data_IF_743836731789
#
_entry.id   IF_743836731789
#
_cell.length_a   1.000
_cell.length_b   1.000
_cell.length_c   1.000
_cell.angle_alpha   90.00
_cell.angle_beta   90.00
_cell.angle_gamma   90.00
#
_symmetry.space_group_name_H-M   'P 1'
#
loop_
_entity.id
_entity.type
_entity.pdbx_description
1 polymer ?
#
# COMPACT_ATOMS: atom_id res chain seq x y z
N UNK A 1 16.31 -44.64 -26.18
CA UNK A 1 17.06 -43.58 -26.54
C UNK A 1 15.83 -42.77 -26.69
N UNK A 2 14.39 -43.00 -26.99
CA UNK A 2 13.29 -41.70 -26.77
C UNK A 2 13.03 -41.13 -25.76
N UNK A 3 13.23 -41.52 -24.71
CA UNK A 3 13.04 -41.06 -22.98
C UNK A 3 14.78 -39.98 -22.63
N UNK A 4 15.39 -40.17 -23.10
CA UNK A 4 16.95 -39.32 -23.05
C UNK A 4 16.51 -38.26 -24.01
N UNK A 5 16.24 -38.83 -25.10
CA UNK A 5 15.42 -37.16 -26.13
C UNK A 5 14.70 -36.84 -25.53
N UNK A 6 13.28 -36.65 -24.99
CA UNK A 6 12.05 -36.31 -24.70
C UNK A 6 12.87 -35.69 -23.09
N UNK A 7 14.09 -35.93 -22.21
CA UNK A 7 14.59 -34.99 -21.40
C UNK A 7 15.33 -34.22 -21.66
N UNK A 8 16.11 -34.26 -22.60
CA UNK A 8 17.09 -33.24 -23.43
C UNK A 8 15.93 -32.04 -23.96
N UNK A 9 14.78 -32.61 -24.66
CA UNK A 9 13.83 -31.28 -25.05
C UNK A 9 13.24 -30.53 -24.25
N UNK A 10 12.75 -31.33 -22.93
CA UNK A 10 12.09 -30.36 -21.85
C UNK A 10 13.48 -29.72 -21.13
N UNK A 11 14.21 -29.88 -21.02
CA UNK A 11 15.56 -29.34 -20.31
C UNK A 11 15.94 -27.94 -21.33
N UNK A 12 16.13 -28.15 -22.40
CA UNK A 12 16.64 -27.13 -23.50
C UNK A 12 15.10 -26.00 -23.44
N UNK A 13 14.05 -26.44 -23.18
CA UNK A 13 12.94 -25.50 -23.38
C UNK A 13 12.63 -24.95 -22.06
N UNK A 14 12.89 -25.76 -21.02
CA UNK A 14 12.96 -24.90 -19.65
C UNK A 14 14.36 -24.22 -20.03
N UNK A 15 15.71 -24.38 -20.30
CA UNK A 15 16.90 -23.33 -20.22
C UNK A 15 16.24 -22.12 -21.41
N UNK A 16 15.86 -22.17 -22.33
CA UNK A 16 14.90 -21.12 -23.61
C UNK A 16 14.45 -20.03 -22.35
N UNK A 17 13.25 -20.80 -21.59
CA UNK A 17 12.09 -20.27 -20.92
C UNK A 17 13.35 -19.25 -19.89
N UNK A 18 14.26 -19.52 -19.35
CA UNK A 18 14.70 -19.07 -18.11
C UNK A 18 15.40 -17.95 -18.90
N UNK A 19 16.32 -18.55 -20.11
CA UNK A 19 17.08 -17.30 -20.77
C UNK A 19 15.92 -15.22 -21.19
N UNK A 20 15.28 -16.32 -22.01
CA UNK A 20 13.93 -15.13 -22.28
C UNK A 20 13.37 -14.19 -21.03
N UNK A 21 12.99 -15.07 -19.65
CA UNK A 21 13.03 -13.96 -18.53
C UNK A 21 13.80 -13.39 -18.09
N UNK A 22 15.39 -14.01 -17.98
CA UNK A 22 16.79 -13.05 -17.62
C UNK A 22 16.71 -12.14 -18.65
N UNK A 23 16.33 -12.15 -19.82
CA UNK A 23 16.69 -11.07 -21.21
C UNK A 23 15.71 -10.02 -21.18
N UNK A 24 13.99 -10.43 -20.31
CA UNK A 24 13.54 -9.59 -20.00
C UNK A 24 13.81 -8.59 -18.44
N UNK A 25 14.03 -9.37 -17.29
CA UNK A 25 14.65 -8.52 -16.22
C UNK A 25 15.80 -7.55 -16.76
N UNK A 26 17.18 -8.15 -17.39
CA UNK A 26 17.40 -7.04 -18.32
C UNK A 26 17.16 -5.86 -18.99
N UNK A 27 16.14 -6.22 -19.86
CA UNK A 27 15.06 -4.75 -20.26
C UNK A 27 14.99 -4.08 -19.29
N UNK A 28 13.82 -4.75 -18.21
CA UNK A 28 13.54 -4.05 -17.07
C UNK A 28 14.62 -2.86 -16.45
N UNK A 29 15.82 -3.30 -16.03
CA UNK A 29 16.94 -2.82 -15.65
C UNK A 29 17.56 -1.79 -16.26
N UNK A 30 17.70 -1.70 -17.58
CA UNK A 30 18.19 -1.13 -18.72
C UNK A 30 16.67 0.59 -18.70
N UNK A 31 15.64 0.26 -18.38
CA UNK A 31 14.46 0.90 -18.37
C UNK A 31 14.25 1.91 -17.07
N UNK A 32 14.75 0.76 -15.50
CA UNK A 32 14.74 1.93 -14.52
C UNK A 32 15.80 2.42 -14.60
N UNK A 33 16.86 1.85 -14.73
CA UNK A 33 18.37 3.35 -15.08
C UNK A 33 18.01 4.51 -15.98
N UNK A 34 17.34 4.40 -16.95
CA UNK A 34 16.74 5.83 -18.32
C UNK A 34 15.90 6.27 -16.92
N UNK A 35 14.88 5.71 -16.55
CA UNK A 35 14.31 6.12 -16.07
C UNK A 35 14.17 6.96 -14.65
N UNK A 36 15.72 6.52 -13.72
CA UNK A 36 16.65 7.57 -12.90
C UNK A 36 16.83 8.33 -13.49
N UNK A 37 17.23 8.84 -14.39
CA UNK A 37 17.87 10.19 -14.91
C UNK A 37 16.67 11.26 -15.66
N UNK A 38 15.66 11.16 -15.37
CA UNK A 38 14.62 11.91 -15.69
C UNK A 38 14.52 12.65 -14.17
N UNK A 39 14.77 14.02 -14.18
CA UNK A 39 14.32 15.29 -13.05
C UNK A 39 13.22 14.80 -12.46
N UNK A 40 12.60 14.52 -11.54
CA UNK A 40 11.95 14.83 -10.80
C UNK A 40 10.88 15.57 -10.63
N UNK A 41 9.91 15.44 -11.49
CA UNK A 41 8.90 16.91 -12.63
C UNK A 41 7.64 16.16 -11.21
N UNK A 42 8.04 15.86 -10.03
CA UNK A 42 6.98 15.67 -9.12
C UNK A 42 5.78 16.86 -9.18
N UNK A 43 4.62 17.51 -9.77
CA UNK A 43 3.90 18.37 -9.31
C UNK A 43 2.91 18.23 -7.99
N UNK A 44 4.13 19.87 -7.80
CA UNK A 44 3.42 20.56 -6.28
C UNK A 44 2.16 21.23 -6.30
N UNK A 45 1.45 20.42 -5.15
CA UNK A 45 0.63 21.22 -4.72
C UNK A 45 0.56 22.55 -3.36
N UNK A 46 -0.42 23.17 -3.54
CA UNK A 46 -0.29 24.70 -2.59
C UNK A 46 -1.26 24.10 -1.83
N UNK A 47 -0.77 23.55 -0.74
CA UNK A 47 -2.01 23.26 0.25
C UNK A 47 -2.19 24.98 1.19
N UNK A 48 -1.99 25.38 1.33
CA UNK A 48 -2.56 27.18 1.75
C UNK A 48 -3.83 27.43 1.56
N UNK A 49 -3.87 27.00 0.11
CA UNK A 49 -5.73 27.10 -0.06
C UNK A 49 -6.34 26.13 0.02
N UNK A 50 -7.13 25.88 1.55
CA UNK A 50 -8.01 24.88 2.03
C UNK A 50 -9.09 24.45 1.43
N UNK A 51 -9.49 25.19 0.23
CA UNK A 51 -10.51 25.03 -0.48
C UNK A 51 -10.36 24.11 -1.74
N UNK A 52 -8.94 24.11 -2.72
CA UNK A 52 -8.56 23.36 -3.18
C UNK A 52 -8.17 22.20 -2.53
N UNK A 53 -8.20 22.06 -1.68
CA UNK A 53 -7.22 20.63 -0.67
C UNK A 53 -8.71 19.63 -1.08
N UNK A 54 -8.45 18.27 -1.71
CA UNK A 54 -9.57 17.55 -2.00
C UNK A 54 -9.71 16.73 -0.21
N UNK A 55 -11.21 16.06 -0.30
CA UNK A 55 -11.10 15.31 0.68
C UNK A 55 -10.47 13.73 0.26
N UNK A 56 -10.20 13.06 1.12
CA UNK A 56 -9.07 11.85 1.08
C UNK A 56 -9.80 10.99 2.64
N UNK A 57 -10.12 9.77 1.80
CA UNK A 57 -10.96 8.48 2.54
C UNK A 57 -9.37 7.99 2.69
N UNK A 58 -8.76 7.34 4.03
CA UNK A 58 -7.69 6.26 4.41
C UNK A 58 -8.83 4.70 4.27
N UNK A 59 -8.61 4.06 3.95
CA UNK A 59 -8.94 3.06 3.76
C UNK A 59 -7.52 1.39 4.27
N UNK A 60 -7.81 1.15 5.95
CA UNK A 60 -7.27 -0.18 6.45
C UNK A 60 -7.97 -1.28 7.22
N UNK A 61 -7.75 -2.25 5.54
CA UNK A 61 -7.99 -3.59 5.55
C UNK A 61 -7.34 -3.90 6.95
N UNK A 62 -8.31 -4.85 7.57
CA UNK A 62 -7.29 -6.00 8.79
C UNK A 62 -7.99 -7.05 9.22
N UNK A 63 -7.04 -8.21 9.17
CA UNK A 63 -7.86 -9.05 10.14
C UNK A 63 -7.37 -9.97 10.92
N UNK A 64 -7.01 -9.83 12.37
CA UNK A 64 -6.34 -10.54 13.62
C UNK A 64 -5.18 -10.42 13.43
N UNK A 65 -5.05 -9.01 13.32
CA UNK A 65 -3.91 -7.71 13.29
C UNK A 65 -3.64 -7.39 14.79
N UNK A 66 -3.58 -8.14 16.33
CA UNK A 66 -3.58 -8.01 17.09
C UNK A 66 -2.17 -6.93 17.48
N UNK A 67 -0.95 -7.33 16.70
CA UNK A 67 0.36 -6.83 17.41
C UNK A 67 0.83 -5.53 16.39
N UNK A 68 0.43 -5.25 15.39
CA UNK A 68 0.20 -3.77 14.16
C UNK A 68 -0.66 -3.22 14.54
N UNK A 69 -1.72 -3.28 14.93
CA UNK A 69 -2.78 -2.44 14.77
C UNK A 69 -2.48 -0.54 15.44
N UNK A 70 -2.30 -0.99 16.62
CA UNK A 70 -1.80 0.04 17.20
C UNK A 70 -0.46 0.91 16.87
N UNK A 71 0.27 0.71 16.48
CA UNK A 71 1.19 1.29 15.38
C UNK A 71 1.08 2.05 14.49
N UNK A 72 -0.01 0.87 13.39
CA UNK A 72 -0.75 1.30 12.00
C UNK A 72 -1.01 2.43 12.46
N UNK A 73 -2.64 2.73 13.35
CA UNK A 73 -3.38 3.90 13.96
C UNK A 73 -2.53 4.97 14.64
N UNK A 74 -1.45 4.66 14.90
CA UNK A 74 -0.46 6.10 15.85
C UNK A 74 0.55 6.57 14.18
N UNK A 75 0.44 5.92 13.24
CA UNK A 75 1.22 6.52 12.77
C UNK A 75 -0.02 7.25 11.53
N UNK A 76 -0.60 6.02 11.27
CA UNK A 76 -2.29 6.79 10.13
C UNK A 76 -2.67 8.41 10.85
N UNK A 77 -3.02 8.43 12.24
CA UNK A 77 -2.70 10.01 12.57
C UNK A 77 -2.22 11.15 12.35
N UNK A 78 -0.74 11.03 12.73
CA UNK A 78 0.52 11.90 12.16
C UNK A 78 0.89 12.16 10.64
N UNK A 79 0.24 11.71 9.86
CA UNK A 79 -0.17 11.92 8.10
C UNK A 79 -0.44 13.87 8.66
N UNK A 80 0.31 14.08 7.58
CA UNK A 80 0.44 15.82 7.37
C UNK A 80 -0.67 16.35 6.47
N UNK A 81 -2.06 15.89 6.52
CA UNK A 81 -3.00 16.44 5.96
C UNK A 81 -3.96 17.01 6.85
N UNK A 82 -4.98 18.51 6.43
CA UNK A 82 -5.90 18.58 6.99
C UNK A 82 -7.09 17.78 7.77
N UNK A 83 -7.60 18.12 8.87
CA UNK A 83 -8.14 16.73 9.47
C UNK A 83 -9.43 16.77 8.94
N UNK A 84 -9.90 18.36 8.87
CA UNK A 84 -11.29 18.69 7.88
C UNK A 84 -11.56 17.68 6.67
N UNK A 85 -10.28 17.45 6.11
CA UNK A 85 -10.08 17.18 4.92
C UNK A 85 -9.45 15.31 4.87
N UNK A 86 -9.70 14.81 6.09
CA UNK A 86 -9.10 13.28 6.19
C UNK A 86 -10.81 12.61 6.70
N UNK A 87 -10.60 11.71 6.42
CA UNK A 87 -11.40 10.23 6.73
C UNK A 87 -10.34 9.02 6.73
N UNK A 88 -10.44 8.21 7.94
CA UNK A 88 -10.34 7.14 8.09
C UNK A 88 -11.21 6.15 8.53
N UNK A 89 -11.11 4.88 7.42
CA UNK A 89 -11.82 3.51 7.67
C UNK A 89 -11.03 2.34 8.04
N UNK A 90 -11.30 2.11 9.37
CA UNK A 90 -10.78 0.67 9.50
C UNK A 90 -11.89 -0.72 9.29
N UNK A 91 -11.39 -0.81 8.71
CA UNK A 91 -12.28 -2.51 8.24
C UNK A 91 -12.03 -3.58 8.14
N UNK A 92 -12.75 -3.62 9.75
CA UNK A 92 -12.03 -4.76 10.60
C UNK A 92 -12.61 -5.90 10.23
N UNK A 93 -12.38 -7.39 9.43
CA UNK A 93 -13.11 -8.82 9.47
C UNK A 93 -12.32 -9.88 10.79
N UNK A 94 -11.78 -9.23 11.34
CA UNK A 94 -10.96 -10.15 12.36
C UNK A 94 -12.16 -10.64 13.37
N UNK A 95 -11.56 -11.66 14.09
CA UNK A 95 -12.54 -12.85 14.73
C UNK A 95 -12.22 -13.13 16.41
N UNK A 96 -10.82 -12.39 15.94
CA UNK A 96 -10.02 -12.88 17.12
C UNK A 96 -10.52 -11.37 18.53
N UNK A 97 -9.38 -11.57 19.76
CA UNK A 97 -9.62 -10.49 20.59
C UNK A 97 -8.69 -9.45 19.72
N UNK A 98 -8.14 -8.75 18.92
CA UNK A 98 -7.73 -7.96 18.19
C UNK A 98 -8.68 -6.61 17.90
N UNK A 99 -10.10 -7.30 17.53
CA UNK A 99 -11.49 -6.69 17.74
C UNK A 99 -11.34 -5.32 18.85
N UNK A 100 -11.84 -6.03 20.41
CA UNK A 100 -11.55 -5.16 21.42
C UNK A 100 -10.90 -3.95 21.19
N UNK A 101 -9.29 -4.64 20.94
CA UNK A 101 -8.29 -3.65 21.49
C UNK A 101 -7.77 -2.95 20.08
N UNK A 102 -8.49 -3.04 18.72
CA UNK A 102 -8.65 -2.40 17.55
C UNK A 102 -9.55 -1.09 18.10
N UNK A 103 -10.55 -1.28 18.63
CA UNK A 103 -11.98 -0.95 19.06
C UNK A 103 -11.84 0.28 20.16
N UNK A 104 -10.63 -0.11 21.14
CA UNK A 104 -10.65 0.96 22.19
C UNK A 104 -9.54 1.83 21.90
N UNK A 105 -8.80 1.47 20.91
CA UNK A 105 -7.75 2.61 20.54
C UNK A 105 -8.70 3.50 19.67
N UNK A 106 -9.41 3.19 18.49
CA UNK A 106 -9.83 4.07 17.88
C UNK A 106 -10.87 5.06 18.35
N UNK A 107 -11.62 4.62 19.57
CA UNK A 107 -12.07 5.04 20.75
C UNK A 107 -11.63 6.49 21.63
N UNK A 108 -10.12 6.03 21.44
CA UNK A 108 -9.38 7.21 22.43
C UNK A 108 -9.17 7.48 21.27
N UNK A 109 -8.82 7.56 19.74
CA UNK A 109 -8.36 8.83 18.93
C UNK A 109 -9.48 8.97 18.37
N UNK A 110 -10.87 8.94 18.80
CA UNK A 110 -12.09 9.91 18.53
C UNK A 110 -12.15 10.57 18.98
N UNK A 111 -12.03 10.47 20.42
CA UNK A 111 -12.13 11.63 22.01
C UNK A 111 -10.83 12.61 21.46
N UNK A 112 -9.52 12.53 20.50
CA UNK A 112 -9.22 13.57 20.16
C UNK A 112 -9.48 14.03 19.29
N UNK A 113 -10.64 14.10 18.53
CA UNK A 113 -11.05 14.68 17.33
C UNK A 113 -10.52 14.48 15.71
N UNK A 114 -10.18 12.88 16.42
CA UNK A 114 -9.92 12.01 14.69
C UNK A 114 -11.14 11.89 14.30
N UNK A 115 -11.34 12.26 12.67
CA UNK A 115 -12.36 11.35 12.12
C UNK A 115 -12.34 9.84 11.44
N UNK A 116 -12.37 8.77 12.49
CA UNK A 116 -11.95 7.82 12.29
C UNK A 116 -13.12 6.68 12.54
N UNK A 117 -13.48 5.67 11.89
CA UNK A 117 -14.80 4.95 11.60
C UNK A 117 -14.08 3.33 12.08
N UNK A 118 -14.59 2.86 13.03
CA UNK A 118 -14.57 1.14 13.14
C UNK A 118 -16.04 0.51 12.63
N UNK A 119 -15.53 0.10 11.14
CA UNK A 119 -16.47 -0.44 10.35
C UNK A 119 -16.52 -2.31 10.27
N UNK A 120 -17.36 -2.96 10.33
CA UNK A 120 -17.37 -4.30 11.00
C UNK A 120 -18.65 -5.03 10.01
N UNK A 121 -18.30 -5.60 9.41
CA UNK A 121 -19.29 -6.60 8.92
C UNK A 121 -19.65 -7.92 9.09
N UNK A 122 -20.72 -8.29 9.09
CA UNK A 122 -21.38 -9.41 9.41
C UNK A 122 -20.86 -11.20 8.93
N UNK A 123 -19.99 -10.78 7.17
CA UNK A 123 -19.89 -11.84 6.95
C UNK A 123 -18.43 -11.41 6.25
N UNK A 124 -17.31 -12.51 5.61
CA UNK A 124 -15.97 -11.83 5.23
C UNK A 124 -16.38 -12.01 3.97
N UNK A 125 -17.05 -12.09 2.76
CA UNK A 125 -17.65 -12.40 1.15
C UNK A 125 -16.68 -11.33 0.49
N UNK A 126 -15.52 -12.25 -0.12
CA UNK A 126 -14.36 -11.48 -0.90
C UNK A 126 -13.56 -10.73 -0.48
N UNK A 127 -13.17 -11.03 1.15
CA UNK A 127 -12.19 -10.94 1.97
C UNK A 127 -11.86 -9.57 2.20
N UNK A 128 -10.34 -8.88 1.99
CA UNK A 128 -9.85 -7.62 1.60
C UNK A 128 -10.61 -7.06 0.41
N UNK A 129 -10.84 -7.59 -0.20
CA UNK A 129 -11.57 -6.94 -1.79
C UNK A 129 -12.58 -6.20 -1.58
N UNK A 130 -13.58 -7.78 -0.64
CA UNK A 130 -14.78 -6.81 -0.52
C UNK A 130 -15.24 -6.07 0.68
N UNK A 131 -14.22 -6.02 1.59
CA UNK A 131 -14.10 -4.80 2.92
C UNK A 131 -13.87 -3.92 2.23
N UNK A 132 -13.22 -3.57 1.20
CA UNK A 132 -12.48 -1.97 0.31
C UNK A 132 -13.51 -2.05 -0.01
N UNK A 133 -14.47 -2.83 -0.71
CA UNK A 133 -15.88 -2.25 -1.52
C UNK A 133 -17.12 -1.58 -0.82
N UNK A 134 -16.81 -2.22 0.36
CA UNK A 134 -18.19 -1.92 1.51
C UNK A 134 -17.73 -0.77 1.97
N UNK A 135 -16.36 -0.69 2.18
CA UNK A 135 -15.87 0.86 2.76
C UNK A 135 -15.79 1.80 1.65
N UNK A 136 -15.92 1.52 0.36
CA UNK A 136 -15.59 2.67 -0.75
C UNK A 136 -17.33 3.12 -0.87
N UNK A 137 -18.21 2.61 -0.35
CA UNK A 137 -19.87 2.66 -0.55
C UNK A 137 -19.76 4.08 0.37
N UNK A 138 -19.31 4.03 1.73
CA UNK A 138 -19.62 5.21 2.66
C UNK A 138 -18.45 6.40 2.27
N UNK A 139 -17.69 5.97 1.83
CA UNK A 139 -16.11 6.99 1.85
C UNK A 139 -16.64 8.26 1.43
N UNK A 140 -16.25 9.06 1.74
CA UNK A 140 -16.42 10.55 1.32
C UNK A 140 -15.48 11.71 0.50
N UNK A 141 -14.50 10.97 0.32
CA UNK A 141 -13.26 11.15 -0.06
C UNK A 141 -13.41 11.38 -1.50
N UNK A 142 -12.54 12.14 -2.37
CA UNK A 142 -12.22 12.29 -3.63
C UNK A 142 -11.61 11.12 -3.77
N UNK A 143 -10.69 10.71 -2.84
CA UNK A 143 -9.71 9.92 -2.92
C UNK A 143 -9.51 8.81 -2.34
N UNK A 144 -9.31 7.54 -2.70
CA UNK A 144 -9.38 7.09 -1.27
C UNK A 144 -7.65 6.51 -1.71
N UNK A 145 -6.74 6.18 -0.20
CA UNK A 145 -5.82 5.79 0.12
C UNK A 145 -5.67 4.54 0.78
N UNK A 146 -5.46 3.53 0.27
CA UNK A 146 -5.31 2.14 0.59
C UNK A 146 -4.30 1.46 1.39
N UNK A 147 -3.75 1.12 2.72
CA UNK A 147 -2.76 0.50 3.72
C UNK A 147 -2.77 -0.49 3.84
N UNK A 148 -2.15 -1.19 4.08
CA UNK A 148 -2.17 -3.18 4.86
C UNK A 148 -1.90 -2.55 6.25
N UNK A 149 -2.12 -3.10 7.17
CA UNK A 149 -1.29 -3.38 8.12
C UNK A 149 -0.32 -3.12 8.81
N UNK A 150 0.50 -3.44 7.89
CA UNK A 150 2.15 -3.48 8.18
C UNK A 150 2.19 -2.79 7.63
N UNK A 151 2.12 -1.32 7.00
CA UNK A 151 2.51 -0.23 6.08
C UNK A 151 2.41 0.56 7.25
N UNK A 152 3.68 1.36 7.22
CA UNK A 152 4.00 2.84 7.95
C UNK A 152 3.98 3.73 6.55
N UNK A 153 3.10 4.53 5.94
CA UNK A 153 3.58 5.84 5.46
C UNK A 153 3.95 6.85 6.18
N UNK A 154 5.08 7.80 5.11
CA UNK A 154 5.76 8.79 5.52
C UNK A 154 5.19 9.29 6.23
N UNK A 155 4.88 10.68 6.91
CA UNK A 155 4.17 11.64 7.16
C UNK A 155 3.65 12.85 5.99
N UNK A 156 4.63 12.86 5.14
CA UNK A 156 4.35 13.54 3.74
C UNK A 156 3.82 13.15 3.00
N UNK A 157 3.04 11.69 3.00
CA UNK A 157 3.25 11.05 2.01
C UNK A 157 1.77 11.12 1.16
N UNK A 158 0.81 11.72 1.65
CA UNK A 158 -0.06 12.26 0.78
C UNK A 158 -0.23 13.80 0.06
N UNK A 159 1.03 14.54 0.89
CA UNK A 159 1.18 15.81 0.19
C UNK A 159 1.78 15.23 -0.93
N UNK A 160 3.05 14.41 -0.99
CA UNK A 160 3.64 13.85 -2.07
C UNK A 160 2.90 12.68 -3.69
N UNK A 161 1.85 12.49 -2.96
CA UNK A 161 1.01 11.36 -3.90
C UNK A 161 -0.16 12.05 -4.36
N UNK A 162 -1.10 13.53 -3.67
CA UNK A 162 -2.30 13.77 -3.91
C UNK A 162 -1.66 14.84 -5.15
N UNK A 163 -0.68 15.52 -5.63
CA UNK A 163 -0.60 16.49 -6.67
C UNK A 163 -0.72 15.55 -7.74
N UNK A 164 -0.42 14.44 -7.95
CA UNK A 164 -0.15 13.61 -9.27
C UNK A 164 -1.54 13.73 -10.17
N UNK A 165 -2.59 13.88 -9.19
CA UNK A 165 -3.86 13.43 -9.90
C UNK A 165 -4.73 14.91 -10.09
N UNK A 166 -4.03 16.42 -10.37
CA UNK A 166 -4.26 17.30 -10.99
C UNK A 166 -4.03 16.84 -12.59
N UNK A 167 -3.57 15.73 -13.00
CA UNK A 167 -3.20 15.35 -14.55
C UNK A 167 -4.26 14.13 -14.05
N UNK A 168 -5.94 14.77 -14.75
CA UNK A 168 -6.89 13.76 -15.13
C UNK A 168 -6.83 12.71 -15.92
N UNK A 169 -5.60 12.40 -16.39
CA UNK A 169 -5.44 11.25 -16.91
C UNK A 169 -4.81 9.64 -15.91
N UNK A 170 -4.14 10.34 -15.02
CA UNK A 170 -4.12 9.93 -13.49
C UNK A 170 -4.57 9.33 -12.72
N UNK A 171 -5.05 7.57 -12.91
CA UNK A 171 -6.21 7.28 -11.89
C UNK A 171 -5.52 6.65 -10.82
N UNK A 172 -4.39 6.30 -10.93
CA UNK A 172 -3.94 5.50 -9.45
C UNK A 172 -2.22 6.03 -9.38
N UNK A 173 -1.85 6.01 -7.94
CA UNK A 173 -0.28 6.49 -7.72
C UNK A 173 0.01 5.51 -6.97
N UNK A 174 0.86 4.87 -7.14
CA UNK A 174 1.18 3.60 -6.50
C UNK A 174 2.91 4.08 -6.03
N UNK A 175 2.96 4.00 -4.65
CA UNK A 175 4.42 3.95 -3.87
C UNK A 175 5.39 2.94 -4.07
N UNK A 176 6.17 3.08 -4.03
CA UNK A 176 7.06 1.91 -3.63
C UNK A 176 7.40 1.68 -2.10
N UNK A 177 7.31 0.25 -1.88
CA UNK A 177 7.82 0.20 -0.42
C UNK A 177 9.19 0.33 0.06
N UNK A 178 9.61 0.78 1.12
CA UNK A 178 10.26 1.10 2.25
C UNK A 178 10.66 -0.27 2.88
N UNK A 179 11.65 -0.83 3.56
CA UNK A 179 11.75 -1.97 4.67
C UNK A 179 12.48 -1.35 5.55
N UNK A 180 11.66 -1.31 6.64
CA UNK A 180 11.97 -1.11 8.06
C UNK A 180 12.98 -1.81 8.88
N UNK A 181 12.87 -3.03 8.26
CA UNK A 181 13.93 -3.70 8.98
C UNK A 181 15.40 -4.54 7.96
N UNK A 182 15.96 -3.48 7.00
CA UNK A 182 16.24 -4.13 6.08
C UNK A 182 17.71 -4.54 6.89
N UNK A 183 18.05 -3.37 7.79
CA UNK A 183 19.09 -3.98 8.11
C UNK A 183 19.65 -4.91 9.39
N UNK A 184 18.70 -4.79 9.74
CA UNK A 184 18.65 -6.16 10.82
C UNK A 184 19.18 -7.44 10.99
N UNK A 185 18.69 -8.21 9.83
CA UNK A 185 19.96 -9.08 9.69
C UNK A 185 20.63 -9.78 7.87
N UNK A 186 21.63 -10.15 7.65
CA UNK A 186 21.56 -10.63 6.68
C UNK A 186 20.68 -11.46 5.63
N UNK A 187 19.17 -12.40 6.24
CA UNK A 187 18.25 -12.73 5.66
C UNK A 187 17.46 -11.62 5.33
N UNK A 188 17.30 -10.49 6.07
CA UNK A 188 16.44 -8.98 6.19
C UNK A 188 16.89 -8.56 4.96
N UNK A 189 17.52 -8.60 5.16
CA UNK A 189 18.73 -7.91 3.35
C UNK A 189 18.54 -8.41 1.91
N UNK A 190 18.45 -9.94 2.07
CA UNK A 190 18.48 -10.54 1.04
C UNK A 190 16.64 -10.40 0.84
N UNK A 191 15.44 -10.45 1.67
CA UNK A 191 14.18 -10.17 1.57
C UNK A 191 13.63 -9.00 0.78
N UNK A 192 14.42 -8.12 1.22
CA UNK A 192 14.53 -6.13 1.30
C UNK A 192 14.93 -6.20 -0.34
N UNK A 193 16.24 -7.36 -0.98
CA UNK A 193 16.42 -6.73 -2.40
C UNK A 193 15.89 -7.89 -2.84
N UNK A 194 15.26 -9.01 -2.72
CA UNK A 194 14.47 -9.58 -3.45
C UNK A 194 12.53 -8.60 -3.86
N UNK A 195 12.39 -7.97 -2.98
CA UNK A 195 11.10 -7.28 -3.15
C UNK A 195 11.23 -5.75 -3.84
N UNK A 196 12.93 -5.25 -3.29
CA UNK A 196 13.36 -4.42 -4.47
C UNK A 196 13.43 -4.43 -6.10
N UNK A 197 12.80 -5.76 -6.15
CA UNK A 197 13.07 -6.31 -7.48
C UNK A 197 11.72 -5.94 -8.17
N UNK A 198 10.90 -6.41 -7.57
CA UNK A 198 9.16 -6.55 -8.17
C UNK A 198 8.36 -5.05 -8.19
N UNK A 199 8.64 -4.01 -7.19
CA UNK A 199 7.95 -2.73 -6.91
C UNK A 199 9.07 -1.92 -6.79
#
# INVERSE_FOLDING_TARGET
>A
MIVAYTIIVVYSLALILIFMYALAQLNLLFNYRSAQKKEDTSPKFDFTNSKEIPRVTIQLPVYNEIYVMERLLDNIVTLEYPGEKLEIQVLDDSTDESIVTTEKHIKRLQKRGINIQHIRRSNRHGFKAGALKEGLEIARGEFIAIFDADFLPQKDWLLQTIPYFKNAAIGVVQTRWGHINRNYSTLTKIQAFALDAHF
#
